data_IF_311082647709
#
_entry.id   IF_311082647709
#
_cell.length_a   1.000
_cell.length_b   1.000
_cell.length_c   1.000
_cell.angle_alpha   90.00
_cell.angle_beta   90.00
_cell.angle_gamma   90.00
#
_symmetry.space_group_name_H-M   'P 1'
#
loop_
_entity.id
_entity.type
_entity.pdbx_description
1 polymer ?
#
# COMPACT_ATOMS: atom_id res chain seq x y z
N UNK A 1 -6.72 -16.13 -12.67
CA UNK A 1 -5.62 -15.43 -13.62
C UNK A 1 -4.32 -15.50 -13.26
N UNK A 2 -3.36 -16.61 -13.36
CA UNK A 2 -2.50 -16.91 -12.75
C UNK A 2 -1.51 -15.35 -13.23
N UNK A 3 -1.62 -14.88 -11.45
CA UNK A 3 -0.55 -13.73 -11.44
C UNK A 3 1.01 -13.48 -11.25
N UNK A 4 1.29 -14.98 -11.10
CA UNK A 4 2.65 -15.82 -11.29
C UNK A 4 3.54 -15.00 -12.74
N UNK A 5 2.61 -15.30 -13.74
CA UNK A 5 2.73 -15.24 -14.51
C UNK A 5 3.53 -13.73 -15.07
N UNK A 6 2.55 -12.75 -15.11
CA UNK A 6 2.49 -11.28 -15.09
C UNK A 6 4.04 -10.69 -13.97
N UNK A 7 4.21 -11.83 -13.16
CA UNK A 7 4.91 -11.14 -12.22
C UNK A 7 6.62 -11.77 -12.49
N UNK A 8 6.60 -13.03 -13.16
CA UNK A 8 7.91 -13.84 -14.02
C UNK A 8 7.91 -12.48 -15.20
N UNK A 9 7.12 -12.05 -15.78
CA UNK A 9 7.51 -11.61 -16.86
C UNK A 9 8.22 -10.06 -16.75
N UNK A 10 7.51 -9.82 -15.72
CA UNK A 10 7.91 -8.34 -14.93
C UNK A 10 9.25 -8.19 -14.97
N UNK A 11 9.44 -9.35 -13.70
CA UNK A 11 11.05 -9.57 -13.33
C UNK A 11 12.17 -10.01 -14.73
N UNK A 12 11.72 -10.95 -15.24
CA UNK A 12 12.18 -10.78 -17.05
C UNK A 12 13.08 -9.50 -17.44
N UNK A 13 11.95 -8.94 -17.79
CA UNK A 13 12.04 -7.57 -18.02
C UNK A 13 13.08 -6.66 -17.52
N UNK A 14 12.73 -6.18 -16.50
CA UNK A 14 13.60 -5.31 -15.50
C UNK A 14 14.76 -6.25 -15.28
N UNK A 15 14.98 -7.17 -15.37
CA UNK A 15 16.60 -7.88 -15.12
C UNK A 15 17.18 -7.46 -16.52
N UNK A 16 16.47 -8.16 -17.65
CA UNK A 16 17.21 -7.40 -18.97
C UNK A 16 17.62 -5.45 -19.10
N UNK A 17 16.50 -4.71 -18.45
CA UNK A 17 16.43 -3.53 -18.71
C UNK A 17 17.47 -2.73 -17.89
N UNK A 18 17.93 -3.82 -16.64
CA UNK A 18 18.58 -3.15 -15.73
C UNK A 18 19.49 -1.93 -15.79
N UNK A 19 20.50 -2.21 -16.42
CA UNK A 19 21.46 -1.44 -16.83
C UNK A 19 20.74 0.08 -17.18
N UNK A 20 19.94 0.00 -17.87
CA UNK A 20 19.17 1.29 -18.76
C UNK A 20 18.31 1.97 -17.76
N UNK A 21 17.28 1.21 -16.68
CA UNK A 21 16.61 1.31 -15.63
C UNK A 21 17.60 2.25 -14.05
N UNK A 22 19.09 1.76 -14.34
CA UNK A 22 19.78 2.23 -12.99
C UNK A 22 19.80 3.88 -12.97
N UNK A 23 19.59 4.40 -14.63
CA UNK A 23 19.51 6.03 -15.00
C UNK A 23 18.15 6.86 -14.57
N UNK A 24 17.09 5.53 -14.74
CA UNK A 24 15.94 6.42 -15.14
C UNK A 24 15.48 6.53 -13.55
N UNK A 25 14.87 7.86 -13.46
CA UNK A 25 14.18 8.43 -12.24
C UNK A 25 12.84 7.52 -12.07
N UNK A 26 12.77 6.33 -11.05
CA UNK A 26 11.65 5.65 -10.87
C UNK A 26 10.60 6.25 -10.23
N UNK A 27 11.02 7.46 -9.71
CA UNK A 27 10.38 7.94 -8.52
C UNK A 27 8.39 8.51 -9.71
N UNK A 28 9.08 8.77 -11.20
CA UNK A 28 7.82 9.14 -11.92
C UNK A 28 6.80 8.22 -12.26
N UNK A 29 7.35 6.84 -12.99
CA UNK A 29 6.23 5.84 -13.14
C UNK A 29 5.88 5.04 -11.87
N UNK A 30 6.58 5.64 -10.68
CA UNK A 30 5.67 4.85 -9.45
C UNK A 30 4.61 5.93 -8.98
N UNK A 31 5.17 7.03 -8.75
CA UNK A 31 3.99 7.84 -8.41
C UNK A 31 3.03 7.87 -9.08
N UNK A 32 3.13 7.98 -10.92
CA UNK A 32 1.82 7.58 -11.65
C UNK A 32 1.40 6.24 -11.70
N UNK A 33 1.31 5.19 -11.41
CA UNK A 33 0.87 3.38 -10.58
C UNK A 33 0.49 3.98 -9.58
N UNK A 34 0.79 4.78 -8.55
CA UNK A 34 0.27 4.73 -7.34
C UNK A 34 -0.83 5.95 -7.75
N UNK A 35 -1.03 6.64 -8.34
CA UNK A 35 -2.05 7.59 -8.43
C UNK A 35 -3.59 6.57 -9.47
N UNK A 36 -2.41 5.81 -10.20
CA UNK A 36 -4.37 4.81 -10.85
C UNK A 36 -4.09 4.01 -10.12
N UNK A 37 -3.51 3.61 -9.41
CA UNK A 37 -3.92 2.25 -8.00
C UNK A 37 -5.13 2.89 -7.31
N UNK A 38 -4.14 4.12 -6.80
CA UNK A 38 -5.58 5.27 -6.02
C UNK A 38 -7.09 5.31 -6.84
N UNK A 39 -6.66 5.84 -7.76
CA UNK A 39 -7.60 5.79 -8.70
C UNK A 39 -8.80 4.48 -9.22
N UNK A 40 -8.10 3.71 -9.64
CA UNK A 40 -8.48 2.20 -9.62
C UNK A 40 -9.27 1.37 -8.33
N UNK A 41 -8.82 2.11 -7.42
CA UNK A 41 -9.00 1.55 -6.21
C UNK A 41 -10.18 2.30 -5.61
N UNK A 42 -10.66 3.47 -6.11
CA UNK A 42 -11.76 3.99 -5.77
C UNK A 42 -12.60 3.99 -6.98
N UNK A 43 -12.45 3.60 -8.20
CA UNK A 43 -13.50 2.93 -9.18
C UNK A 43 -13.75 1.33 -8.91
N UNK A 44 -12.97 1.17 -8.46
CA UNK A 44 -13.39 -0.53 -7.96
C UNK A 44 -13.88 -0.44 -6.41
N UNK A 45 -13.88 0.42 -5.71
CA UNK A 45 -14.95 0.93 -4.57
C UNK A 45 -16.56 1.53 -5.48
N UNK A 46 -16.46 1.83 -6.48
CA UNK A 46 -17.72 1.77 -6.83
C UNK A 46 -18.55 1.39 -7.85
N UNK A 47 -17.83 0.10 -8.09
CA UNK A 47 -18.47 -1.20 -8.73
C UNK A 47 -18.73 -2.35 -7.58
N UNK A 48 -17.90 -2.05 -6.84
CA UNK A 48 -18.16 -2.73 -5.22
C UNK A 48 -19.23 -2.13 -4.58
N UNK A 49 -20.36 -2.48 -3.83
CA UNK A 49 -21.03 -1.41 -3.13
C UNK A 49 -20.64 -1.46 -2.03
N UNK A 50 -19.63 -0.49 -1.62
CA UNK A 50 -19.00 -0.21 -0.32
C UNK A 50 -19.67 0.61 0.14
N UNK A 51 -20.39 0.47 1.05
CA UNK A 51 -21.16 1.70 2.03
C UNK A 51 -19.93 2.95 2.34
N UNK A 52 -19.81 4.11 2.17
CA UNK A 52 -18.74 4.45 2.50
C UNK A 52 -18.82 4.99 4.17
N UNK A 53 -20.04 4.52 4.36
CA UNK A 53 -20.22 5.26 6.20
C UNK A 53 -19.54 3.31 6.51
N UNK A 54 -19.82 2.55 6.31
CA UNK A 54 -19.48 1.07 7.27
C UNK A 54 -17.86 1.19 6.82
N UNK A 55 -17.24 1.63 5.92
CA UNK A 55 -15.43 1.91 5.65
C UNK A 55 -14.86 3.02 6.83
N UNK A 56 -15.66 4.10 6.79
CA UNK A 56 -15.52 5.24 7.64
C UNK A 56 -14.97 4.66 9.03
N UNK A 57 -16.51 3.74 9.51
CA UNK A 57 -16.86 2.97 10.70
C UNK A 57 -15.25 1.90 10.94
N UNK A 58 -14.89 1.35 10.19
CA UNK A 58 -13.88 0.37 10.24
C UNK A 58 -12.78 0.75 10.41
N UNK A 59 -12.22 1.67 9.46
CA UNK A 59 -11.22 2.53 9.70
C UNK A 59 -10.99 3.30 10.60
N UNK A 60 -12.03 3.85 11.25
CA UNK A 60 -11.57 4.39 12.52
C UNK A 60 -11.30 3.84 13.61
N UNK A 61 -12.47 2.72 14.10
CA UNK A 61 -11.74 1.36 14.91
C UNK A 61 -10.43 1.06 14.74
N UNK A 62 -10.16 0.52 13.11
CA UNK A 62 -8.33 0.50 12.71
C UNK A 62 -7.47 1.53 13.89
N UNK A 63 -7.66 2.25 13.19
CA UNK A 63 -6.97 3.93 13.92
C UNK A 63 -6.63 3.94 15.39
N UNK A 64 -7.96 3.91 16.11
CA UNK A 64 -8.24 3.96 17.49
C UNK A 64 -7.04 2.36 17.57
N UNK A 65 -7.09 1.19 17.46
CA UNK A 65 -6.55 0.10 17.93
C UNK A 65 -4.84 0.08 17.71
N UNK A 66 -4.47 0.81 16.54
CA UNK A 66 -3.05 1.13 16.02
C UNK A 66 -2.75 2.43 16.82
N UNK A 67 -3.13 3.32 17.16
CA UNK A 67 -3.13 4.33 18.13
C UNK A 67 -2.63 3.82 19.43
N UNK A 68 -3.90 3.14 20.16
CA UNK A 68 -3.47 2.39 21.31
C UNK A 68 -2.68 1.48 21.65
N UNK A 69 -2.47 1.08 20.14
CA UNK A 69 -1.46 -0.02 20.17
C UNK A 69 0.30 0.57 20.71
N UNK A 70 0.38 1.22 19.44
CA UNK A 70 1.70 2.27 19.18
C UNK A 70 2.08 2.43 20.40
N UNK A 71 0.66 3.56 21.36
CA UNK A 71 0.98 3.99 22.63
C UNK A 71 1.34 2.65 23.63
N UNK A 72 0.82 1.52 23.93
CA UNK A 72 1.16 0.47 24.81
C UNK A 72 2.80 0.26 24.29
N UNK A 73 2.77 -0.15 23.26
CA UNK A 73 4.96 -0.50 22.99
C UNK A 73 5.44 0.63 23.05
N UNK A 74 5.41 1.74 23.27
CA UNK A 74 6.13 3.23 23.01
C UNK A 74 6.27 2.66 24.59
N UNK A 75 5.12 2.67 25.58
CA UNK A 75 5.16 2.62 27.31
C UNK A 75 6.07 1.20 27.47
N UNK A 76 5.55 0.01 27.24
CA UNK A 76 6.46 -0.76 27.48
C UNK A 76 7.92 -1.26 27.09
N UNK A 77 8.29 -0.42 25.67
CA UNK A 77 9.18 -0.63 24.93
C UNK A 77 10.70 0.23 25.60
N UNK A 78 9.74 1.53 25.79
CA UNK A 78 10.15 3.46 26.53
C UNK A 78 11.01 3.50 28.00
N UNK A 79 10.07 2.21 28.75
CA UNK A 79 11.30 2.14 30.17
C UNK A 79 10.08 3.04 30.72
N UNK A 80 8.94 3.62 30.66
CA UNK A 80 8.77 4.69 31.82
C UNK A 80 7.98 3.91 32.48
N UNK A 81 8.06 2.74 32.82
CA UNK A 81 7.61 1.97 33.98
C UNK A 81 8.98 1.45 35.05
N UNK A 82 9.20 2.72 35.09
CA UNK A 82 10.57 3.03 36.70
C UNK A 82 10.39 3.96 37.28
#
# INVERSE_FOLDING_TARGET
MNIIYILIVGLIIGYLFKSSLEKVDLSKPTNLALLLLIFFMGVEAGKVDLNAFSTFVVSMEFSVIVMVTSLLVAVFLGGRFR
#
